data_IF_433531442788
#
_entry.id   IF_433531442788
#
_cell.length_a   1.000
_cell.length_b   1.000
_cell.length_c   1.000
_cell.angle_alpha   90.00
_cell.angle_beta   90.00
_cell.angle_gamma   90.00
#
_symmetry.space_group_name_H-M   'P 1'
#
loop_
_entity.id
_entity.type
_entity.pdbx_description
1 polymer ?
#
# COMPACT_ATOMS: atom_id res chain seq x y z
N UNK A 1 -14.94 -6.01 -13.67
CA UNK A 1 -14.21 -4.80 -13.69
C UNK A 1 -14.45 -3.62 -13.10
N UNK A 2 -14.52 -3.28 -11.95
CA UNK A 2 -14.83 -2.07 -11.30
C UNK A 2 -14.38 -0.54 -11.86
N UNK A 3 -12.95 -0.39 -12.10
CA UNK A 3 -12.29 0.79 -12.55
C UNK A 3 -12.46 0.82 -13.94
N UNK A 4 -12.83 1.74 -14.76
CA UNK A 4 -13.58 2.22 -16.25
C UNK A 4 -11.37 2.88 -16.93
N UNK A 5 -11.76 2.16 -18.39
CA UNK A 5 -10.30 3.23 -18.72
C UNK A 5 -10.41 4.99 -18.82
N UNK A 6 -9.18 5.54 -18.62
CA UNK A 6 -9.17 6.79 -18.36
C UNK A 6 -9.63 7.25 -16.42
N UNK A 7 -9.46 6.10 -15.45
CA UNK A 7 -9.39 6.25 -14.13
C UNK A 7 -8.07 6.24 -13.50
N UNK A 8 -8.34 6.32 -12.04
CA UNK A 8 -7.02 6.43 -11.22
C UNK A 8 -7.50 5.18 -10.19
N UNK A 9 -6.52 4.61 -9.58
CA UNK A 9 -6.56 4.15 -8.28
C UNK A 9 -5.59 4.83 -7.50
N UNK A 10 -6.23 4.54 -6.27
CA UNK A 10 -5.25 5.20 -4.96
C UNK A 10 -5.73 4.35 -4.14
N UNK A 11 -4.59 3.35 -3.12
CA UNK A 11 -4.50 2.59 -2.46
C UNK A 11 -3.60 3.22 -1.01
N UNK A 12 -4.30 3.44 -0.08
CA UNK A 12 -3.70 4.23 1.42
C UNK A 12 -3.80 2.78 2.34
N UNK A 13 -2.53 2.06 2.82
CA UNK A 13 -2.39 1.05 3.38
C UNK A 13 -1.13 1.31 4.30
N UNK A 14 -0.78 0.16 4.98
CA UNK A 14 0.47 0.37 6.05
C UNK A 14 1.67 -0.04 4.79
N UNK A 15 2.79 0.32 5.23
CA UNK A 15 3.74 -0.17 4.75
C UNK A 15 4.41 -1.41 5.53
N UNK A 16 5.04 -1.80 4.94
CA UNK A 16 5.73 -3.29 5.81
C UNK A 16 6.33 -3.05 6.41
N UNK A 17 6.33 -4.10 7.77
CA UNK A 17 6.57 -3.70 9.15
C UNK A 17 6.93 -5.30 9.68
N UNK A 18 7.81 -5.04 11.10
CA UNK A 18 8.20 -6.18 11.14
C UNK A 18 7.62 -6.83 13.07
N UNK A 19 6.62 -5.49 13.07
CA UNK A 19 6.05 -5.67 14.33
C UNK A 19 4.93 -7.14 14.50
N UNK A 20 5.42 -8.65 14.34
CA UNK A 20 4.77 -9.30 15.14
C UNK A 20 3.91 -9.44 16.24
N UNK A 21 3.59 -8.50 17.02
CA UNK A 21 2.78 -8.43 17.81
C UNK A 21 0.82 -7.54 17.33
N UNK A 22 1.59 -6.72 16.28
CA UNK A 22 0.39 -6.44 15.72
C UNK A 22 -1.07 -7.24 15.46
N UNK A 23 -0.29 -9.19 14.97
CA UNK A 23 -1.39 -9.86 14.95
C UNK A 23 -2.09 -10.24 15.79
N UNK A 24 -1.49 -10.47 17.23
CA UNK A 24 -2.25 -10.77 18.38
C UNK A 24 -3.28 -9.61 19.20
N UNK A 25 -2.76 -8.00 18.85
CA UNK A 25 -3.46 -7.15 19.40
C UNK A 25 -4.47 -6.10 18.40
N UNK A 26 -4.09 -6.48 17.21
CA UNK A 26 -5.13 -5.91 16.26
C UNK A 26 -5.91 -6.82 15.56
N UNK A 27 -5.33 -8.35 15.49
CA UNK A 27 -6.02 -9.35 14.56
C UNK A 27 -5.93 -9.17 12.99
N UNK A 28 -4.34 -8.25 13.00
CA UNK A 28 -3.95 -8.17 11.66
C UNK A 28 -3.36 -9.47 11.03
N UNK A 29 -3.80 -10.04 9.80
CA UNK A 29 -3.10 -11.43 9.15
C UNK A 29 -1.84 -10.92 8.34
N UNK A 30 -1.68 -9.56 8.17
CA UNK A 30 -1.04 -9.23 6.92
C UNK A 30 -0.06 -7.71 7.72
N UNK A 31 0.97 -7.95 7.10
CA UNK A 31 2.17 -7.05 7.67
C UNK A 31 2.65 -5.51 6.57
N UNK A 32 1.37 -5.26 6.38
CA UNK A 32 1.53 -3.99 5.29
C UNK A 32 1.93 -4.69 3.80
N UNK A 33 2.30 -3.51 3.17
CA UNK A 33 2.94 -3.69 2.18
C UNK A 33 4.54 -3.58 1.76
N UNK A 34 5.28 -3.95 0.86
CA UNK A 34 6.37 -3.80 0.32
C UNK A 34 6.32 -3.00 -0.94
N UNK A 35 6.94 -1.71 -1.18
CA UNK A 35 6.81 -1.14 -2.15
C UNK A 35 6.85 -1.54 -3.31
N UNK A 36 7.95 -2.28 -3.30
CA UNK A 36 8.46 -3.02 -4.81
C UNK A 36 7.39 -4.12 -5.42
N UNK A 37 6.43 -4.57 -4.21
CA UNK A 37 5.74 -6.03 -4.42
C UNK A 37 4.51 -5.39 -5.15
N UNK A 38 3.88 -4.28 -4.28
CA UNK A 38 2.46 -3.48 -5.08
C UNK A 38 2.77 -2.62 -6.30
N UNK A 39 4.04 -2.47 -6.77
CA UNK A 39 4.49 -1.43 -7.97
C UNK A 39 4.26 -3.12 -8.60
N UNK A 40 5.04 -3.96 -8.59
CA UNK A 40 4.77 -5.31 -9.35
C UNK A 40 3.62 -5.48 -10.02
N UNK A 41 2.59 -5.29 -8.96
CA UNK A 41 1.57 -6.18 -8.68
C UNK A 41 0.40 -5.14 -9.70
N UNK A 42 0.88 -3.49 -9.65
CA UNK A 42 -0.08 -2.61 -10.33
C UNK A 42 0.71 -2.50 -11.96
N UNK A 43 1.89 -2.86 -12.27
CA UNK A 43 2.43 -3.10 -13.53
C UNK A 43 1.53 -4.31 -14.48
N UNK A 44 1.81 -5.53 -13.69
CA UNK A 44 1.11 -6.58 -14.06
C UNK A 44 -0.57 -6.56 -14.04
N UNK A 45 -0.88 -5.59 -13.12
CA UNK A 45 -2.28 -5.37 -13.68
C UNK A 45 -2.66 -4.49 -14.91
N UNK A 46 -1.89 -4.09 -15.37
CA UNK A 46 -1.80 -2.99 -16.76
C UNK A 46 -2.46 -1.47 -16.11
N UNK A 47 -1.71 -1.02 -14.94
CA UNK A 47 -1.87 0.43 -14.98
C UNK A 47 -0.45 0.96 -15.36
N UNK A 48 -0.50 2.12 -15.14
CA UNK A 48 0.08 3.67 -15.69
C UNK A 48 0.61 4.57 -15.25
N UNK A 49 1.88 5.18 -15.13
CA UNK A 49 1.35 6.34 -14.03
C UNK A 49 1.71 6.36 -12.39
N UNK A 50 2.78 5.00 -12.06
CA UNK A 50 2.42 4.30 -10.85
C UNK A 50 3.55 5.12 -9.89
N UNK A 51 2.88 5.92 -8.87
CA UNK A 51 3.40 6.50 -7.97
C UNK A 51 3.27 5.93 -6.38
N UNK A 52 3.89 5.61 -5.86
CA UNK A 52 4.02 4.93 -4.59
C UNK A 52 4.87 5.33 -3.60
N UNK A 53 4.63 6.19 -2.59
CA UNK A 53 5.48 6.94 -1.21
C UNK A 53 4.83 7.01 0.16
N UNK A 54 5.92 6.69 1.12
CA UNK A 54 4.95 6.97 2.80
C UNK A 54 5.02 8.04 3.04
N UNK A 55 3.64 8.23 3.22
CA UNK A 55 3.25 9.56 3.51
C UNK A 55 3.11 9.47 5.12
N UNK A 56 2.84 9.10 6.23
CA UNK A 56 2.86 9.39 7.39
C UNK A 56 3.35 8.36 8.52
N UNK A 57 3.70 8.67 9.29
CA UNK A 57 4.19 8.10 10.41
C UNK A 57 3.54 8.19 11.50
N UNK A 58 3.61 7.10 12.60
CA UNK A 58 3.10 7.35 13.84
C UNK A 58 3.80 7.83 14.61
N UNK A 59 3.34 8.83 15.60
CA UNK A 59 4.99 8.96 16.94
C UNK A 59 4.97 8.41 17.87
N UNK A 60 4.20 7.70 18.52
CA UNK A 60 4.71 6.77 19.34
C UNK A 60 4.69 5.44 18.70
N UNK A 61 5.41 4.18 19.97
CA UNK A 61 5.43 3.26 19.68
C UNK A 61 4.15 2.19 18.74
N UNK A 62 4.06 1.31 17.89
CA UNK A 62 5.24 0.79 17.33
C UNK A 62 6.03 1.71 16.37
N UNK A 63 4.91 3.00 15.70
CA UNK A 63 5.58 3.65 14.87
C UNK A 63 5.25 3.32 13.35
N UNK A 64 3.85 2.53 12.86
CA UNK A 64 3.97 2.20 11.70
C UNK A 64 3.61 3.43 10.82
N UNK A 65 3.96 3.23 9.51
CA UNK A 65 4.28 3.86 8.62
C UNK A 65 2.98 3.49 7.45
N UNK A 66 2.56 4.76 6.73
CA UNK A 66 1.11 4.28 6.04
C UNK A 66 2.28 4.51 4.19
N UNK A 67 1.58 3.67 3.49
CA UNK A 67 1.95 4.35 2.35
C UNK A 67 0.80 4.76 1.43
N UNK A 68 0.74 5.61 0.28
CA UNK A 68 -0.24 5.69 -0.84
C UNK A 68 0.53 5.22 -1.89
N UNK A 69 -0.22 4.68 -3.02
CA UNK A 69 0.07 4.07 -4.25
C UNK A 69 -0.97 4.69 -5.18
N UNK A 70 -0.43 5.52 -5.95
CA UNK A 70 -1.71 5.96 -7.24
C UNK A 70 -1.19 5.32 -8.02
N UNK A 71 -2.31 5.29 -9.33
CA UNK A 71 -2.06 4.48 -10.49
C UNK A 71 -3.12 5.03 -11.47
N UNK A 72 -2.65 5.39 -12.55
CA UNK A 72 -4.08 5.20 -13.73
C UNK A 72 -3.86 3.76 -14.88
N UNK A 73 -5.26 3.99 -14.89
CA UNK A 73 -5.74 2.90 -15.71
C UNK A 73 -6.14 3.43 -17.14
N UNK A 74 -5.09 3.02 -18.14
CA UNK A 74 -5.15 3.33 -19.99
C UNK A 74 -6.83 3.49 -20.40
#
# INVERSE_FOLDING_TARGET
RILRPGGNLMVLDLLQHDFEEAKALYGDVWMGFEESLLQKWLEKAGFAQIEIEAVAKEAEPPHFQTLLATAFKE
#
